data_IF_241065193820
#
_entry.id   IF_241065193820
#
_cell.length_a   1.000
_cell.length_b   1.000
_cell.length_c   1.000
_cell.angle_alpha   90.00
_cell.angle_beta   90.00
_cell.angle_gamma   90.00
#
_symmetry.space_group_name_H-M   'P 1'
#
loop_
_entity.id
_entity.type
_entity.pdbx_description
1 polymer ?
#
# COMPACT_ATOMS: atom_id res chain seq x y z
N UNK A 1 2.37 48.59 2.90
CA UNK A 1 2.58 47.79 3.81
C UNK A 1 1.90 46.68 3.75
N UNK A 2 2.53 45.69 3.08
CA UNK A 2 1.51 44.16 2.88
C UNK A 2 1.78 43.11 4.18
N UNK A 3 0.09 43.01 4.66
CA UNK A 3 -0.01 42.22 5.74
C UNK A 3 0.62 40.88 5.19
N UNK A 4 1.31 39.81 5.56
CA UNK A 4 2.07 38.44 5.00
C UNK A 4 1.16 37.02 5.64
N UNK A 5 0.26 36.40 5.20
CA UNK A 5 -0.68 35.26 5.90
C UNK A 5 0.78 34.47 5.95
N UNK A 6 0.95 34.09 7.43
CA UNK A 6 1.48 32.90 7.15
C UNK A 6 0.97 31.67 7.37
N UNK A 7 0.78 30.72 6.22
CA UNK A 7 0.52 29.34 6.61
C UNK A 7 1.58 28.33 7.39
N UNK A 8 1.12 28.53 8.32
CA UNK A 8 2.17 27.26 9.44
C UNK A 8 1.93 26.01 8.58
N UNK A 9 3.24 25.16 8.59
CA UNK A 9 3.64 23.83 7.76
C UNK A 9 2.75 22.67 8.79
N UNK A 10 2.02 21.85 8.32
CA UNK A 10 1.35 21.05 8.96
C UNK A 10 2.25 19.79 9.51
N UNK A 11 2.42 20.02 11.28
CA UNK A 11 3.00 18.92 11.75
C UNK A 11 3.03 17.39 11.27
N UNK A 12 4.38 17.00 10.54
CA UNK A 12 4.50 15.40 10.12
C UNK A 12 4.46 14.69 11.40
N UNK A 13 3.65 14.67 11.99
CA UNK A 13 3.63 13.92 13.20
C UNK A 13 1.70 13.08 13.63
N UNK A 14 1.37 12.20 12.31
CA UNK A 14 0.66 11.68 12.02
C UNK A 14 1.02 10.34 12.39
N UNK A 15 0.72 9.71 13.67
CA UNK A 15 1.05 8.10 13.98
C UNK A 15 1.87 7.48 13.10
N UNK A 16 3.10 6.61 12.88
CA UNK A 16 3.36 5.20 12.59
C UNK A 16 2.39 4.60 13.15
N UNK A 17 1.38 4.22 12.29
CA UNK A 17 0.53 3.04 12.36
C UNK A 17 1.40 1.76 12.22
N UNK A 18 2.54 1.37 12.19
CA UNK A 18 2.96 0.17 11.73
C UNK A 18 3.57 -0.11 10.64
N UNK A 19 2.64 1.03 9.55
CA UNK A 19 2.65 0.28 8.29
C UNK A 19 3.22 1.43 7.18
N UNK A 20 3.99 0.95 5.90
CA UNK A 20 4.90 2.04 5.17
C UNK A 20 4.24 1.60 4.13
N UNK A 21 4.28 2.92 3.56
CA UNK A 21 3.19 3.03 2.03
C UNK A 21 4.71 2.41 1.39
N UNK A 22 4.95 1.21 0.51
CA UNK A 22 5.60 0.59 -0.37
C UNK A 22 5.06 1.04 -1.94
N UNK A 23 5.49 1.56 -3.08
CA UNK A 23 5.34 2.13 -4.06
C UNK A 23 6.20 0.74 -5.11
N UNK A 24 5.41 -0.11 -5.50
CA UNK A 24 5.71 -1.67 -6.17
C UNK A 24 5.36 -1.34 -7.68
N UNK A 25 5.90 -1.89 -8.51
CA UNK A 25 5.87 -1.78 -10.00
C UNK A 25 5.02 -3.38 -10.27
N UNK A 26 3.95 -3.25 -11.37
CA UNK A 26 3.20 -4.39 -11.23
C UNK A 26 2.69 -4.38 -12.83
N UNK A 27 2.88 -6.23 -12.90
CA UNK A 27 2.04 -6.40 -14.82
C UNK A 27 0.41 -6.15 -14.76
N UNK A 28 0.36 -5.63 -15.69
CA UNK A 28 -1.20 -4.77 -15.60
C UNK A 28 -2.42 -6.29 -15.64
N UNK A 29 -1.70 -7.48 -15.83
CA UNK A 29 -2.65 -8.81 -16.06
C UNK A 29 -2.40 -9.34 -14.54
N UNK A 30 -1.54 -8.87 -13.72
CA UNK A 30 -1.72 -9.21 -12.26
C UNK A 30 -2.59 -8.19 -11.54
N UNK A 31 -2.87 -7.15 -11.93
CA UNK A 31 -3.48 -5.95 -11.27
C UNK A 31 -4.89 -6.12 -11.37
N UNK A 32 -5.27 -6.44 -12.90
CA UNK A 32 -6.70 -6.91 -13.40
C UNK A 32 -7.29 -8.21 -12.41
N UNK A 33 -5.88 -9.43 -12.15
CA UNK A 33 -7.01 -10.20 -11.37
C UNK A 33 -6.73 -9.96 -9.57
N UNK A 34 -6.04 -8.85 -9.62
CA UNK A 34 -6.72 -8.68 -7.92
C UNK A 34 -7.74 -7.95 -7.82
N UNK A 35 -7.80 -6.68 -8.99
CA UNK A 35 -9.11 -5.97 -9.30
C UNK A 35 -10.36 -6.90 -8.71
N UNK A 36 -10.39 -8.32 -9.83
CA UNK A 36 -11.54 -9.45 -9.85
C UNK A 36 -11.36 -9.84 -8.02
N UNK A 37 -10.31 -10.51 -8.02
CA UNK A 37 -10.75 -11.00 -6.57
C UNK A 37 -10.86 -9.72 -5.53
N UNK A 38 -10.74 -8.23 -5.75
CA UNK A 38 -11.16 -7.24 -5.15
C UNK A 38 -12.99 -7.03 -4.80
N UNK A 39 -13.62 -7.45 -6.49
CA UNK A 39 -14.74 -7.34 -6.45
C UNK A 39 -15.38 -8.45 -5.91
N UNK A 40 -15.18 -9.95 -6.22
CA UNK A 40 -15.26 -11.06 -5.87
C UNK A 40 -15.71 -11.01 -4.01
N UNK A 41 -14.18 -10.57 -3.51
CA UNK A 41 -14.07 -10.72 -1.66
C UNK A 41 -14.65 -9.92 -0.89
N UNK A 42 -14.92 -8.71 -1.44
CA UNK A 42 -15.16 -7.35 -0.89
C UNK A 42 -14.07 -7.20 -0.08
N UNK A 43 -12.93 -6.94 -0.54
CA UNK A 43 -11.71 -6.44 0.01
C UNK A 43 -11.02 -5.40 -0.60
N UNK A 44 -10.11 -4.56 -0.19
CA UNK A 44 -9.13 -3.52 -0.89
C UNK A 44 -8.61 -4.77 -1.62
N UNK A 45 -7.83 -4.09 -3.34
CA UNK A 45 -6.47 -4.53 -3.43
C UNK A 45 -5.72 -4.63 -2.49
N UNK A 46 -5.41 -3.82 -2.03
CA UNK A 46 -4.38 -3.57 -0.82
C UNK A 46 -3.90 -4.30 -0.03
N UNK A 47 -5.26 -4.84 1.14
CA UNK A 47 -5.62 -5.80 2.04
C UNK A 47 -5.40 -7.21 0.95
N UNK A 48 -5.77 -7.50 -0.07
CA UNK A 48 -5.28 -8.76 -0.71
C UNK A 48 -3.88 -8.69 -0.75
N UNK A 49 -3.09 -8.42 -1.22
CA UNK A 49 -1.91 -8.31 -1.49
C UNK A 49 -1.22 -8.21 -0.30
N UNK A 50 -1.56 -7.82 0.64
CA UNK A 50 -0.80 -7.85 1.94
C UNK A 50 -1.09 -9.38 2.34
N UNK A 51 -2.43 -9.91 2.39
CA UNK A 51 -2.65 -11.02 2.80
C UNK A 51 -1.62 -12.42 1.90
N UNK A 52 -1.58 -12.22 0.58
CA UNK A 52 -0.89 -13.06 0.08
C UNK A 52 0.26 -13.07 -0.31
N UNK A 53 1.01 -11.50 0.45
CA UNK A 53 2.30 -11.50 0.43
C UNK A 53 2.83 -11.94 2.22
N UNK A 54 1.75 -12.16 3.27
CA UNK A 54 2.01 -12.37 4.37
C UNK A 54 1.78 -13.87 4.65
N UNK A 55 0.91 -14.79 3.69
CA UNK A 55 1.20 -16.20 3.32
C UNK A 55 2.26 -16.70 2.39
N UNK A 56 2.79 -15.62 1.48
CA UNK A 56 3.69 -16.45 0.39
C UNK A 56 4.95 -16.12 1.20
N UNK A 57 5.21 -15.34 2.25
CA UNK A 57 6.72 -15.41 2.67
C UNK A 57 7.74 -16.74 3.14
N UNK A 58 6.37 -17.09 3.79
CA UNK A 58 7.22 -18.16 4.64
C UNK A 58 7.38 -19.76 3.67
N UNK A 59 7.11 -19.60 2.90
CA UNK A 59 6.80 -20.81 1.94
C UNK A 59 8.10 -20.29 0.46
N UNK A 60 8.23 -19.25 0.29
CA UNK A 60 9.50 -18.89 -0.39
C UNK A 60 11.05 -19.58 0.01
N UNK A 61 11.62 -20.24 -1.12
CA UNK A 61 12.41 -20.82 -0.94
C UNK A 61 13.65 -20.41 -2.04
N UNK A 62 14.33 -20.32 -1.39
CA UNK A 62 16.00 -19.69 -2.38
C UNK A 62 16.82 -21.03 -2.85
N UNK A 63 17.08 -21.22 -3.75
CA UNK A 63 18.19 -22.04 -4.99
C UNK A 63 18.75 -21.20 -5.24
N UNK A 64 20.09 -21.87 -5.41
CA UNK A 64 21.40 -21.96 -6.22
C UNK A 64 21.65 -21.65 -7.08
#
# INVERSE_FOLDING_TARGET
>A
MAEVIKITKKNDRKGDDGYKIVSVRMKDETIAQLDELSTKTNRSRNELINLLLQAAIPIVKIED
#
